data_IF_915052933019
#
_entry.id   IF_915052933019
#
_cell.length_a   1.000
_cell.length_b   1.000
_cell.length_c   1.000
_cell.angle_alpha   90.00
_cell.angle_beta   90.00
_cell.angle_gamma   90.00
#
_symmetry.space_group_name_H-M   'P 1'
#
loop_
_entity.id
_entity.type
_entity.pdbx_description
1 polymer ?
#
# COMPACT_ATOMS: atom_id res chain seq x y z
N UNK A 1 16.38 -21.72 -9.13
CA UNK A 1 15.18 -20.86 -9.00
C UNK A 1 15.53 -19.49 -8.41
N UNK A 2 16.40 -19.03 -8.19
CA UNK A 2 16.65 -17.84 -7.71
C UNK A 2 17.35 -17.25 -9.01
N UNK A 3 18.25 -17.71 -9.48
CA UNK A 3 18.50 -17.21 -11.49
C UNK A 3 17.77 -16.75 -12.33
N UNK A 4 16.88 -17.29 -12.05
CA UNK A 4 15.49 -16.63 -12.95
C UNK A 4 15.58 -15.29 -12.91
N UNK A 5 15.34 -14.56 -11.11
CA UNK A 5 15.32 -13.23 -10.64
C UNK A 5 16.64 -12.62 -10.96
N UNK A 6 17.58 -12.87 -11.83
CA UNK A 6 19.27 -11.89 -12.03
C UNK A 6 19.30 -11.14 -10.61
N UNK A 7 19.47 -11.88 -9.78
CA UNK A 7 19.78 -10.80 -8.23
C UNK A 7 20.77 -9.95 -8.31
N UNK A 8 21.99 -10.05 -9.69
CA UNK A 8 23.12 -9.34 -9.73
C UNK A 8 22.36 -7.97 -10.25
N UNK A 9 21.59 -7.66 -11.24
CA UNK A 9 21.17 -6.90 -11.96
C UNK A 9 19.99 -6.03 -10.77
N UNK A 10 19.61 -4.98 -10.89
CA UNK A 10 18.66 -3.75 -10.81
C UNK A 10 17.28 -4.37 -12.09
N UNK A 11 15.92 -3.97 -10.79
CA UNK A 11 15.07 -4.38 -11.99
C UNK A 11 15.02 -2.87 -12.89
N UNK A 12 14.39 -3.13 -14.42
CA UNK A 12 14.01 -2.20 -15.05
C UNK A 12 13.35 -1.25 -14.41
N UNK A 13 13.67 0.24 -14.93
CA UNK A 13 13.25 1.24 -14.52
C UNK A 13 11.62 1.20 -14.25
N UNK A 14 10.71 0.84 -15.07
CA UNK A 14 9.50 0.63 -14.91
C UNK A 14 9.07 -0.19 -13.62
N UNK A 15 9.54 -1.28 -13.38
CA UNK A 15 9.87 -2.24 -12.32
C UNK A 15 10.24 -1.22 -10.93
N UNK A 16 11.13 -0.29 -10.99
CA UNK A 16 11.40 0.65 -10.39
C UNK A 16 10.44 1.46 -10.09
N UNK A 17 9.64 1.96 -10.94
CA UNK A 17 8.71 3.03 -10.52
C UNK A 17 7.65 2.55 -10.40
N UNK A 18 7.35 1.51 -10.52
CA UNK A 18 5.94 0.67 -10.32
C UNK A 18 5.70 0.96 -7.89
N UNK A 19 7.00 0.85 -7.22
CA UNK A 19 7.35 1.08 -6.74
C UNK A 19 6.50 1.98 -5.52
N UNK A 20 7.36 3.39 -6.23
CA UNK A 20 7.05 4.87 -5.62
C UNK A 20 6.02 5.39 -5.94
N UNK A 21 4.98 4.95 -7.52
CA UNK A 21 4.01 5.15 -7.87
C UNK A 21 2.57 4.50 -6.88
N UNK A 22 2.93 3.35 -6.54
CA UNK A 22 1.86 2.41 -5.80
C UNK A 22 2.13 3.29 -4.13
N UNK A 23 3.19 3.84 -4.13
CA UNK A 23 3.25 4.15 -2.39
C UNK A 23 2.67 6.03 -2.84
N UNK A 24 2.34 6.37 -3.86
CA UNK A 24 1.75 7.75 -4.05
C UNK A 24 0.20 7.38 -4.72
N UNK A 25 0.01 6.77 -5.07
CA UNK A 25 -1.47 6.12 -4.93
C UNK A 25 -2.19 5.46 -3.65
N UNK A 26 -1.46 5.16 -2.91
CA UNK A 26 -1.90 4.47 -1.42
C UNK A 26 -1.71 5.54 -0.40
N UNK A 27 -1.09 6.51 -0.70
CA UNK A 27 -1.02 7.12 0.66
C UNK A 27 -1.84 8.14 0.42
N UNK A 28 -2.43 8.49 -1.08
CA UNK A 28 -3.34 9.86 -1.19
C UNK A 28 -4.51 9.25 -1.57
N UNK A 29 -5.50 8.24 -1.42
CA UNK A 29 -6.42 6.66 -1.37
C UNK A 29 -6.67 7.08 0.06
N UNK A 30 -5.69 6.55 0.77
CA UNK A 30 -5.64 6.47 2.76
C UNK A 30 -5.87 7.66 3.24
N UNK A 31 -5.54 8.55 2.60
CA UNK A 31 -5.76 10.40 3.07
C UNK A 31 -7.09 10.53 2.49
N UNK A 32 -7.69 10.34 1.67
CA UNK A 32 -9.14 10.49 1.12
C UNK A 32 -9.96 9.84 2.01
N UNK A 33 -9.77 8.48 1.82
CA UNK A 33 -10.49 7.59 2.76
C UNK A 33 -10.64 7.93 4.23
N UNK A 34 -9.33 8.32 4.99
CA UNK A 34 -9.19 8.34 6.32
C UNK A 34 -10.17 9.82 6.83
N UNK A 35 -9.99 11.06 6.01
CA UNK A 35 -10.93 12.04 6.17
C UNK A 35 -12.32 11.86 5.77
N UNK A 36 -12.61 11.17 4.61
CA UNK A 36 -14.34 10.35 4.33
C UNK A 36 -14.23 10.32 5.75
N UNK A 37 -14.05 9.13 6.10
CA UNK A 37 -14.46 8.04 7.22
C UNK A 37 -14.72 8.71 8.35
N UNK A 38 -14.23 9.83 8.68
CA UNK A 38 -13.98 10.74 9.95
C UNK A 38 -12.77 10.34 10.80
N UNK A 39 -12.21 9.87 10.34
CA UNK A 39 -10.67 8.81 11.13
C UNK A 39 -9.81 10.11 11.00
N UNK A 40 -10.07 11.21 10.41
CA UNK A 40 -8.62 11.93 10.62
C UNK A 40 -9.48 13.41 10.96
N UNK A 41 -9.21 14.64 11.34
CA UNK A 41 -9.72 15.61 10.83
C UNK A 41 -8.37 16.76 10.03
N UNK A 42 -9.47 17.39 9.15
CA UNK A 42 -8.76 18.19 8.32
C UNK A 42 -7.49 19.34 9.24
N UNK A 43 -7.53 19.87 10.66
CA UNK A 43 -6.86 20.60 10.99
C UNK A 43 -5.01 19.60 11.53
N UNK A 44 -5.99 18.48 11.78
CA UNK A 44 -4.97 17.30 12.18
C UNK A 44 -4.00 16.85 10.76
N UNK A 45 -4.63 17.07 10.29
CA UNK A 45 -3.79 16.90 8.70
C UNK A 45 -2.69 18.13 8.46
N UNK A 46 -3.38 19.22 8.44
CA UNK A 46 -2.67 20.67 8.51
C UNK A 46 -1.40 20.74 9.71
N UNK A 47 -1.54 20.26 10.80
CA UNK A 47 -0.74 20.02 11.86
C UNK A 47 0.71 19.19 11.36
N UNK A 48 0.38 18.23 10.97
CA UNK A 48 1.28 17.05 10.66
C UNK A 48 1.97 16.96 8.91
N UNK A 49 1.34 17.09 8.10
CA UNK A 49 1.33 17.08 6.46
C UNK A 49 2.35 18.36 6.02
N UNK A 50 2.86 19.23 6.55
CA UNK A 50 3.43 20.43 6.12
C UNK A 50 3.00 20.77 4.26
N UNK A 51 3.09 19.46 3.33
CA UNK A 51 2.71 19.64 1.74
C UNK A 51 1.81 19.33 1.84
N UNK A 52 0.54 19.40 2.59
CA UNK A 52 -0.93 19.39 2.49
C UNK A 52 -1.20 20.61 3.04
N UNK A 53 -0.22 21.47 3.88
CA UNK A 53 -0.94 23.01 4.44
C UNK A 53 -0.76 23.67 3.09
N UNK A 54 0.59 23.53 2.55
CA UNK A 54 0.75 24.37 1.75
C UNK A 54 -0.13 24.49 0.33
N UNK A 55 -0.24 23.07 0.01
CA UNK A 55 -1.55 22.68 -0.79
C UNK A 55 -2.76 23.57 -0.59
N UNK A 56 -3.13 23.12 0.89
CA UNK A 56 -4.40 23.96 1.01
C UNK A 56 -4.35 25.36 1.27
N UNK A 57 -3.36 26.35 1.33
CA UNK A 57 -3.09 27.63 1.65
C UNK A 57 -3.16 27.94 0.02
N UNK A 58 -2.86 27.60 -1.24
CA UNK A 58 -2.69 27.31 -2.37
C UNK A 58 -4.35 27.69 -2.90
N UNK A 59 -4.75 25.98 -2.62
CA UNK A 59 -6.42 26.30 -2.65
C UNK A 59 -7.55 27.00 -2.05
N UNK A 60 -6.59 27.66 -1.31
CA UNK A 60 -7.79 28.84 -0.41
C UNK A 60 -7.61 30.18 -1.73
N UNK A 61 -6.08 30.11 -1.96
CA UNK A 61 -5.83 31.56 -2.72
C UNK A 61 -7.19 31.68 -3.88
N UNK A 62 -6.87 29.94 -4.63
CA UNK A 62 -7.65 29.94 -5.73
C UNK A 62 -9.51 29.85 -5.82
N UNK A 63 -9.67 29.38 -5.04
CA UNK A 63 -10.92 28.98 -4.58
C UNK A 63 -11.40 29.78 -3.20
N UNK A 64 -11.26 31.02 -3.02
CA UNK A 64 -11.88 31.78 -1.55
C UNK A 64 -12.99 31.01 -1.01
N UNK A 65 -12.93 31.02 0.13
CA UNK A 65 -14.85 30.60 0.79
C UNK A 65 -15.37 29.23 0.08
N UNK A 66 -14.03 28.40 -0.79
CA UNK A 66 -14.81 27.00 -0.97
C UNK A 66 -15.21 26.33 0.37
N UNK A 67 -16.53 25.03 0.59
CA UNK A 67 -16.81 24.39 1.74
C UNK A 67 -15.65 23.06 1.99
N UNK A 68 -15.17 22.71 3.40
CA UNK A 68 -14.32 22.13 3.43
C UNK A 68 -14.26 20.85 2.69
N UNK A 69 -15.02 20.20 2.11
CA UNK A 69 -14.89 18.86 1.11
C UNK A 69 -14.16 19.39 0.01
N UNK A 70 -14.64 20.26 -0.51
CA UNK A 70 -14.23 20.97 -1.90
C UNK A 70 -12.77 21.34 -1.62
N UNK A 71 -12.52 21.89 -0.22
CA UNK A 71 -10.44 22.84 0.07
C UNK A 71 -10.06 21.42 0.46
N UNK A 72 -10.51 20.40 0.47
CA UNK A 72 -10.13 18.72 0.91
C UNK A 72 -9.71 18.29 -0.52
N UNK A 73 -10.33 17.91 -1.24
CA UNK A 73 -10.24 16.99 -2.69
C UNK A 73 -9.15 17.77 -3.33
N UNK A 74 -9.70 19.37 -3.47
CA UNK A 74 -8.58 20.33 -4.13
C UNK A 74 -6.98 20.14 -3.99
N UNK A 75 -6.93 20.34 -2.74
CA UNK A 75 -5.87 20.40 -1.62
C UNK A 75 -4.98 18.59 -2.23
N UNK A 76 -5.82 17.55 -2.59
CA UNK A 76 -4.84 16.29 -2.02
C UNK A 76 -4.94 16.55 -3.76
N UNK A 77 -5.45 16.91 -4.19
CA UNK A 77 -5.38 16.67 -6.14
C UNK A 77 -3.90 17.40 -5.93
N UNK A 78 -3.88 18.44 -5.52
CA UNK A 78 -2.22 19.08 -5.52
C UNK A 78 -0.98 18.52 -4.85
N UNK A 79 -1.60 18.01 -3.94
CA UNK A 79 0.05 17.05 -3.00
C UNK A 79 0.15 15.81 -4.01
N UNK A 80 -0.95 15.23 -4.79
CA UNK A 80 -0.76 14.27 -5.64
C UNK A 80 0.25 14.73 -6.65
N UNK A 81 -0.19 16.03 -7.35
CA UNK A 81 0.56 16.44 -8.21
C UNK A 81 2.16 16.63 -8.24
N UNK A 82 2.09 17.48 -6.71
CA UNK A 82 3.69 17.46 -6.14
C UNK A 82 4.01 16.17 -6.37
N UNK A 83 3.73 15.18 -5.56
CA UNK A 83 4.51 14.14 -5.32
C UNK A 83 4.81 13.18 -6.73
N UNK A 84 3.86 13.06 -7.62
CA UNK A 84 4.32 12.91 -8.67
C UNK A 84 5.59 14.08 -9.98
N UNK A 85 5.03 15.20 -9.67
CA UNK A 85 6.13 16.09 -10.19
C UNK A 85 7.28 15.73 -9.52
N UNK A 86 7.45 15.33 -8.40
CA UNK A 86 8.66 15.19 -7.71
C UNK A 86 9.01 13.59 -8.08
N UNK A 87 8.56 13.06 -8.05
CA UNK A 87 9.12 11.43 -8.80
C UNK A 87 9.94 11.54 -9.97
N UNK A 88 9.02 12.39 -10.86
CA UNK A 88 9.31 12.44 -12.54
C UNK A 88 11.20 13.36 -12.14
N UNK A 89 11.09 14.10 -11.49
CA UNK A 89 12.20 15.21 -11.41
C UNK A 89 13.36 14.35 -10.93
N UNK A 90 13.23 13.80 -9.78
CA UNK A 90 14.33 12.75 -9.10
C UNK A 90 14.50 11.47 -9.50
N UNK A 91 13.85 11.15 -10.85
CA UNK A 91 13.88 10.01 -11.66
C UNK A 91 14.87 10.24 -12.60
N UNK A 92 14.59 11.33 -13.43
CA UNK A 92 15.22 12.38 -14.17
C UNK A 92 16.66 12.59 -14.05
N UNK A 93 16.88 13.38 -12.97
CA UNK A 93 18.00 13.81 -12.47
C UNK A 93 19.12 12.83 -12.14
N UNK A 94 18.67 11.60 -11.24
CA UNK A 94 19.15 10.09 -11.19
C UNK A 94 19.71 9.37 -12.34
N UNK A 95 18.57 9.34 -13.28
CA UNK A 95 18.97 8.56 -14.51
C UNK A 95 20.42 10.13 -15.57
N UNK A 96 20.01 11.12 -15.42
CA UNK A 96 21.35 11.75 -16.09
C UNK A 96 22.19 11.85 -15.07
N UNK A 97 22.68 11.63 -13.95
CA UNK A 97 23.77 11.59 -12.82
C UNK A 97 24.31 10.13 -13.22
N UNK A 98 23.68 9.06 -13.57
CA UNK A 98 24.22 8.17 -13.97
C UNK A 98 24.58 7.85 -15.44
N UNK A 99 24.20 9.16 -16.12
CA UNK A 99 24.54 8.95 -17.57
C UNK A 99 23.87 7.77 -18.18
N UNK A 100 22.41 7.17 -18.03
CA UNK A 100 22.31 6.42 -18.14
C UNK A 100 21.64 6.26 -20.04
N UNK A 101 21.84 6.29 -20.74
CA UNK A 101 21.52 5.87 -22.51
C UNK A 101 20.82 4.52 -22.75
N UNK A 102 20.76 3.15 -21.97
CA UNK A 102 19.82 2.50 -22.45
C UNK A 102 19.22 1.82 -21.32
N UNK A 103 18.55 0.71 -21.37
CA UNK A 103 17.84 -0.46 -20.25
C UNK A 103 18.87 -0.89 -19.86
N UNK A 104 20.29 -1.29 -20.44
CA UNK A 104 21.17 -2.27 -19.29
C UNK A 104 21.83 -1.30 -18.53
N UNK A 105 21.88 -0.02 -18.94
CA UNK A 105 22.91 1.07 -18.13
C UNK A 105 21.96 1.12 -15.95
N UNK A 106 20.58 1.05 -16.61
CA UNK A 106 19.91 0.85 -15.50
C UNK A 106 19.84 -0.08 -14.74
N UNK A 107 19.61 -1.01 -15.15
CA UNK A 107 20.14 -2.67 -14.70
C UNK A 107 21.38 -2.90 -13.84
N UNK A 108 22.50 -2.44 -14.56
CA UNK A 108 23.91 -2.69 -14.01
C UNK A 108 24.45 -1.33 -13.23
N UNK A 109 23.20 -0.54 -13.05
CA UNK A 109 23.59 0.43 -11.93
C UNK A 109 23.56 -0.09 -10.56
N UNK A 110 24.74 0.42 -9.97
CA UNK A 110 24.44 -0.24 -8.23
C UNK A 110 23.64 0.55 -7.37
N UNK A 111 22.52 1.58 -7.98
CA UNK A 111 21.76 2.00 -7.40
C UNK A 111 20.22 2.02 -8.13
N UNK A 112 19.01 2.35 -7.52
CA UNK A 112 17.50 2.53 -8.06
C UNK A 112 17.95 3.28 -8.92
N UNK A 113 17.11 3.70 -10.19
CA UNK A 113 17.01 5.38 -10.75
C UNK A 113 15.52 5.62 -9.94
N UNK A 114 14.77 5.05 -10.15
CA UNK A 114 13.65 5.49 -9.63
C UNK A 114 14.04 5.97 -8.49
N UNK A 115 13.30 7.36 -8.32
CA UNK A 115 13.79 8.33 -6.93
C UNK A 115 12.82 9.77 -6.87
N UNK A 116 12.18 9.91 -5.91
CA UNK A 116 11.75 11.46 -5.53
C UNK A 116 12.93 12.07 -5.56
N UNK A 117 12.66 13.47 -5.86
CA UNK A 117 13.61 14.29 -5.08
C UNK A 117 13.86 14.35 -3.88
N UNK A 118 15.07 14.92 -2.95
CA UNK A 118 14.74 14.73 -1.82
C UNK A 118 13.85 15.56 -0.93
N UNK A 119 13.19 16.77 -1.37
CA UNK A 119 11.71 17.59 -0.61
C UNK A 119 10.67 16.28 -0.70
N UNK A 120 10.65 15.98 -1.56
CA UNK A 120 9.66 15.07 -1.84
C UNK A 120 9.53 13.62 -1.33
N UNK A 121 10.90 12.91 -1.57
CA UNK A 121 11.05 12.07 -0.17
C UNK A 121 10.99 12.00 1.38
N UNK A 122 10.88 13.48 1.52
CA UNK A 122 10.91 13.90 3.05
C UNK A 122 9.17 14.03 2.97
N UNK A 123 8.61 14.70 2.52
CA UNK A 123 7.21 14.49 2.04
C UNK A 123 6.30 13.49 2.27
N UNK A 124 6.49 12.56 1.42
CA UNK A 124 5.91 11.21 1.20
C UNK A 124 6.25 10.25 2.54
N UNK A 125 7.56 10.18 3.17
CA UNK A 125 7.48 9.57 4.44
C UNK A 125 6.90 10.43 5.50
N UNK A 126 6.63 11.55 5.46
CA UNK A 126 6.03 12.35 6.51
C UNK A 126 4.34 12.22 6.60
N UNK A 127 3.70 11.97 5.22
CA UNK A 127 2.73 11.83 5.05
C UNK A 127 2.15 10.22 5.43
N UNK A 128 3.11 9.26 5.10
CA UNK A 128 3.25 8.33 5.38
C UNK A 128 3.58 7.84 6.98
N UNK A 129 4.01 8.46 8.08
CA UNK A 129 3.69 8.28 9.16
C UNK A 129 3.09 8.69 9.94
N UNK A 130 2.00 10.11 9.41
CA UNK A 130 0.86 10.60 9.19
C UNK A 130 -0.51 9.55 9.58
N UNK A 131 -0.17 8.65 8.42
CA UNK A 131 -1.21 7.41 8.39
C UNK A 131 -1.02 6.55 9.08
N UNK A 132 0.71 6.18 9.45
CA UNK A 132 0.47 5.13 10.00
C UNK A 132 0.21 5.67 11.36
N UNK A 133 0.46 6.26 11.88
CA UNK A 133 0.17 7.03 13.26
C UNK A 133 -1.70 7.08 13.67
N UNK A 134 -2.23 7.64 12.63
CA UNK A 134 -3.67 8.06 12.73
C UNK A 134 -4.26 7.11 12.46
N UNK A 135 -3.80 6.25 11.24
CA UNK A 135 -5.18 5.81 10.45
C UNK A 135 -4.77 3.94 10.65
N UNK A 136 -3.59 3.48 10.49
CA UNK A 136 -3.41 2.62 10.65
C UNK A 136 -3.22 1.85 11.95
N UNK A 137 -3.18 2.77 12.72
CA UNK A 137 -3.09 2.01 14.45
C UNK A 137 -3.99 2.98 15.16
N UNK A 138 -5.15 3.42 14.52
CA UNK A 138 -6.31 3.64 15.06
C UNK A 138 -7.15 2.63 15.68
N UNK A 139 -7.90 3.13 17.02
CA UNK A 139 -8.61 1.60 17.96
C UNK A 139 -9.60 0.78 16.85
N UNK A 140 -10.59 1.47 16.22
CA UNK A 140 -11.27 0.70 15.62
C UNK A 140 -10.65 -0.66 14.83
N UNK A 141 -9.93 0.56 13.95
CA UNK A 141 -9.00 -0.53 12.92
C UNK A 141 -7.99 -1.81 13.64
N UNK A 142 -7.79 -1.18 14.86
CA UNK A 142 -7.21 -2.43 15.71
C UNK A 142 -7.59 -3.26 16.48
N UNK A 143 -9.03 -3.32 16.67
CA UNK A 143 -10.16 -4.52 17.59
C UNK A 143 -10.32 -5.10 15.88
N UNK A 144 -10.64 -4.96 15.00
CA UNK A 144 -11.00 -5.33 13.52
C UNK A 144 -9.99 -5.93 13.12
N UNK A 145 -8.67 -5.47 12.95
CA UNK A 145 -7.61 -6.35 12.52
C UNK A 145 -7.71 -8.02 13.18
N UNK A 146 -7.75 -7.74 14.85
CA UNK A 146 -6.67 -8.70 15.70
C UNK A 146 -7.95 -9.82 15.76
N UNK A 147 -9.37 -9.26 15.55
CA UNK A 147 -10.06 -10.24 15.36
C UNK A 147 -9.91 -11.19 13.70
N UNK A 148 -10.36 -10.33 12.96
CA UNK A 148 -9.62 -11.01 11.45
C UNK A 148 -8.33 -11.97 11.57
N UNK A 149 -7.52 -11.67 12.60
CA UNK A 149 -6.23 -12.30 12.38
C UNK A 149 -6.56 -13.71 12.86
N UNK A 150 -7.22 -13.51 14.29
CA UNK A 150 -7.89 -14.68 15.18
C UNK A 150 -8.33 -15.72 14.08
N UNK A 151 -9.50 -15.24 13.50
CA UNK A 151 -10.11 -15.99 12.32
C UNK A 151 -9.60 -16.78 11.37
N UNK A 152 -8.18 -15.93 10.95
CA UNK A 152 -7.91 -16.60 9.91
C UNK A 152 -6.95 -17.61 10.21
N UNK A 153 -6.21 -17.74 11.89
CA UNK A 153 -5.61 -18.54 12.34
C UNK A 153 -6.59 -19.85 12.67
N UNK A 154 -7.70 -19.50 13.18
CA UNK A 154 -8.69 -20.86 13.55
C UNK A 154 -8.84 -21.46 11.88
N UNK A 155 -9.04 -20.73 11.16
CA UNK A 155 -9.44 -21.22 10.08
C UNK A 155 -7.93 -22.06 9.56
N UNK A 156 -7.50 -21.71 9.61
CA UNK A 156 -5.89 -22.25 9.15
C UNK A 156 -5.52 -23.69 10.50
N UNK A 157 -5.85 -23.51 11.00
CA UNK A 157 -5.20 -24.43 12.29
C UNK A 157 -6.32 -25.79 11.92
N UNK A 158 -7.87 -25.15 11.98
CA UNK A 158 -9.08 -26.24 11.26
C UNK A 158 -8.95 -27.28 10.41
N UNK A 159 -8.70 -26.25 9.17
CA UNK A 159 -7.74 -27.09 7.75
C UNK A 159 -6.36 -27.96 7.60
N UNK A 160 -5.16 -27.21 8.58
CA UNK A 160 -4.11 -28.14 8.70
C UNK A 160 -4.20 -29.76 9.66
N UNK A 161 -5.64 -29.53 10.56
CA UNK A 161 -5.64 -30.63 11.26
C UNK A 161 -6.82 -31.41 10.61
N UNK A 162 -7.49 -31.06 10.19
CA UNK A 162 -8.35 -31.52 8.77
C UNK A 162 -7.82 -31.73 7.91
N UNK A 163 -7.14 -31.68 7.16
CA UNK A 163 -7.17 -31.13 5.40
C UNK A 163 -8.09 -32.41 4.59
N UNK A 164 -8.69 -33.31 4.55
CA UNK A 164 -9.73 -33.86 3.94
C UNK A 164 -11.01 -32.53 4.05
N UNK A 165 -11.15 -31.64 4.47
CA UNK A 165 -12.05 -30.85 4.72
C UNK A 165 -11.53 -29.44 3.81
N UNK A 166 -10.80 -29.27 3.04
CA UNK A 166 -10.36 -28.61 2.02
C UNK A 166 -11.51 -28.92 0.52
N UNK A 167 -11.63 -28.40 -0.47
CA UNK A 167 -12.20 -28.67 -1.31
C UNK A 167 -11.30 -29.17 -2.15
N UNK A 168 -11.66 -30.20 -2.76
CA UNK A 168 -11.10 -31.74 -3.67
C UNK A 168 -10.02 -31.35 -4.73
N UNK A 169 -9.78 -30.18 -5.23
CA UNK A 169 -8.51 -29.38 -6.02
C UNK A 169 -7.59 -29.66 -4.76
N UNK A 170 -7.65 -28.69 -3.19
CA UNK A 170 -6.58 -28.82 -2.95
C UNK A 170 -6.45 -29.98 -1.81
N UNK A 171 -7.17 -30.93 -1.54
CA UNK A 171 -7.30 -31.82 -0.78
C UNK A 171 -5.94 -33.03 -2.02
N UNK A 172 -6.17 -32.88 -3.13
CA UNK A 172 -5.17 -33.19 -4.19
C UNK A 172 -3.66 -32.90 -4.23
N UNK A 173 -3.74 -31.67 -3.98
CA UNK A 173 -2.35 -31.11 -3.48
C UNK A 173 -1.75 -31.19 -2.38
N UNK A 174 -2.30 -31.63 -1.39
CA UNK A 174 -1.83 -31.90 -0.12
C UNK A 174 -1.26 -33.12 -0.13
N UNK A 175 -1.09 -34.16 -1.00
CA UNK A 175 -0.25 -34.97 -1.46
C UNK A 175 1.07 -34.69 -2.25
N UNK A 176 0.94 -33.82 -2.74
CA UNK A 176 2.26 -33.39 -3.22
C UNK A 176 2.99 -32.44 -3.00
N UNK A 177 2.14 -31.59 -1.61
CA UNK A 177 3.13 -30.12 -1.01
C UNK A 177 2.83 -30.11 0.30
N UNK A 178 3.20 -29.57 0.93
CA UNK A 178 3.51 -29.82 2.47
C UNK A 178 2.20 -28.67 3.08
N UNK A 179 0.74 -29.86 4.03
CA UNK A 179 -0.14 -29.21 4.18
C UNK A 179 -0.26 -27.60 4.04
N UNK A 180 0.42 -26.95 4.82
CA UNK A 180 0.39 -25.99 5.37
C UNK A 180 0.23 -25.25 4.51
N UNK A 181 0.99 -25.16 3.32
CA UNK A 181 1.17 -24.43 1.95
C UNK A 181 -0.26 -24.23 1.59
N UNK A 182 -0.52 -25.37 1.16
CA UNK A 182 -1.72 -25.56 0.02
C UNK A 182 -2.93 -25.08 0.89
N UNK A 183 -3.20 -25.10 2.60
CA UNK A 183 -4.08 -24.49 3.12
C UNK A 183 -3.54 -22.89 3.31
N UNK A 184 -2.26 -22.54 3.69
CA UNK A 184 -2.07 -20.96 3.21
C UNK A 184 -2.54 -20.89 1.56
N UNK A 185 -2.50 -21.42 0.45
CA UNK A 185 -2.69 -20.65 -0.49
C UNK A 185 -4.07 -20.58 -1.10
N UNK A 186 -4.58 -21.82 -0.19
CA UNK A 186 -6.21 -21.41 -0.40
C UNK A 186 -6.82 -20.94 0.40
N UNK A 187 -6.54 -20.12 1.51
CA UNK A 187 -7.07 -19.09 2.38
C UNK A 187 -6.88 -17.60 1.90
N UNK A 188 -5.36 -17.88 1.17
CA UNK A 188 -5.23 -16.30 0.37
C UNK A 188 -5.56 -16.21 -0.79
N UNK A 189 -6.29 -17.06 -1.34
CA UNK A 189 -7.01 -17.06 -2.48
C UNK A 189 -8.84 -16.54 -1.92
N UNK A 190 -8.95 -16.89 -0.75
CA UNK A 190 -10.45 -16.29 -0.51
C UNK A 190 -10.87 -14.66 -0.89
N UNK A 191 -11.68 -14.67 -1.27
CA UNK A 191 -12.11 -12.70 -1.10
C UNK A 191 -12.85 -12.71 0.65
N UNK A 192 -12.63 -11.69 1.02
CA UNK A 192 -13.30 -11.57 2.29
C UNK A 192 -14.81 -11.89 2.66
N UNK A 193 -15.76 -11.57 1.69
CA UNK A 193 -16.57 -12.14 1.86
C UNK A 193 -16.99 -13.54 2.10
N UNK A 194 -16.36 -14.25 1.14
CA UNK A 194 -16.56 -15.86 0.85
C UNK A 194 -15.77 -16.62 2.41
N UNK A 195 -14.87 -15.52 2.84
CA UNK A 195 -13.67 -16.04 3.60
C UNK A 195 -14.66 -15.53 5.02
N UNK A 196 -15.61 -14.77 5.36
CA UNK A 196 -16.14 -14.74 6.34
C UNK A 196 -17.69 -15.29 6.53
N UNK A 197 -17.93 -15.87 5.33
CA UNK A 197 -18.79 -17.05 5.04
C UNK A 197 -18.64 -18.60 5.29
N UNK A 198 -17.29 -18.70 4.76
CA UNK A 198 -16.88 -20.13 5.46
C UNK A 198 -16.02 -20.41 6.65
N UNK A 199 -15.88 -19.03 7.19
CA UNK A 199 -15.29 -19.15 8.88
C UNK A 199 -16.67 -19.19 9.56
N UNK A 200 -17.98 -18.74 9.06
CA UNK A 200 -18.86 -18.86 9.59
C UNK A 200 -19.75 -20.08 9.54
N UNK A 201 -19.67 -20.97 8.57
CA UNK A 201 -20.55 -22.07 8.42
C UNK A 201 -19.33 -23.24 9.03
N UNK A 202 -18.30 -22.86 9.39
CA UNK A 202 -17.15 -24.02 9.75
C UNK A 202 -16.85 -24.03 11.01
N UNK A 203 -16.54 -22.77 11.82
CA UNK A 203 -16.64 -22.31 12.89
C UNK A 203 -17.16 -21.50 13.61
N UNK A 204 -18.12 -21.39 12.66
CA UNK A 204 -19.08 -20.22 13.77
C UNK A 204 -19.62 -20.68 14.49
N UNK A 205 -19.62 -20.21 15.87
CA UNK A 205 -20.44 -20.57 17.61
C UNK A 205 -21.96 -20.36 16.73
N UNK A 206 -22.42 -21.11 17.03
CA UNK A 206 -24.21 -21.06 16.93
C UNK A 206 -24.66 -20.11 18.40
#
# INVERSE_FOLDING_TARGET
EADEYLPELRPPLEAQLIDLADEVAYNTADLDDAYSAGLVRLDEILAHVPLFADACATVETRFPGADDRLRFHESLRVLFDELVSGLIEGTLDAANQAEAESYLDVRHHPARLAAFTPATEAASHTLKMFLHGYVYNSIPLAAARNLCRSMIAELFGHYLENPKLLPEPYQSQVKAAPPHRVVCDYIAGMTDPFFRRTYEEILGKT
#
